data_IF_830099600693
#
_entry.id   IF_830099600693
#
_cell.length_a   1.000
_cell.length_b   1.000
_cell.length_c   1.000
_cell.angle_alpha   90.00
_cell.angle_beta   90.00
_cell.angle_gamma   90.00
#
_symmetry.space_group_name_H-M   'P 1'
#
loop_
_entity.id
_entity.type
_entity.pdbx_description
1 polymer ?
#
# COMPACT_ATOMS: atom_id res chain seq x y z
N UNK A 1 18.88 17.22 9.24
CA UNK A 1 18.37 16.14 8.45
C UNK A 1 17.12 15.36 9.21
N UNK A 2 16.42 15.41 8.94
CA UNK A 2 14.71 14.75 9.25
C UNK A 2 15.21 13.36 9.33
N UNK A 3 15.14 12.65 10.54
CA UNK A 3 14.60 11.64 10.74
C UNK A 3 13.70 11.16 9.55
N UNK A 4 13.58 10.02 8.84
CA UNK A 4 13.02 9.57 7.67
C UNK A 4 12.53 8.26 8.54
N UNK A 5 11.10 8.50 9.14
CA UNK A 5 10.26 7.33 9.77
C UNK A 5 10.66 6.16 9.01
N UNK A 6 10.90 5.14 9.96
CA UNK A 6 11.45 3.46 9.25
C UNK A 6 9.97 2.97 8.60
N UNK A 7 8.60 3.72 8.50
CA UNK A 7 7.77 3.29 8.40
C UNK A 7 7.13 4.47 7.50
N UNK A 8 7.95 5.73 7.10
CA UNK A 8 7.13 6.60 5.95
C UNK A 8 6.80 5.55 4.64
N UNK A 9 5.50 6.32 3.63
CA UNK A 9 5.06 7.37 4.02
C UNK A 9 3.41 7.20 5.83
N UNK A 10 3.68 6.18 6.39
CA UNK A 10 2.83 5.41 7.27
C UNK A 10 3.12 6.04 8.51
N UNK A 11 2.12 6.14 9.61
CA UNK A 11 2.12 6.46 10.57
C UNK A 11 2.26 4.91 11.33
N UNK A 12 2.94 4.75 12.02
CA UNK A 12 2.85 2.98 13.03
C UNK A 12 2.06 3.26 14.49
N UNK A 13 1.36 2.43 15.13
CA UNK A 13 1.04 2.39 15.86
C UNK A 13 1.14 0.48 16.30
N UNK A 14 0.87 0.48 17.32
CA UNK A 14 0.64 -1.05 18.11
C UNK A 14 -0.23 -0.85 19.64
N UNK A 15 -1.04 -1.83 18.88
CA UNK A 15 -2.31 -2.19 20.36
C UNK A 15 -2.13 -3.73 20.90
N UNK A 16 -1.61 -4.34 22.03
CA UNK A 16 -1.52 -5.84 22.40
C UNK A 16 -0.18 -6.32 21.08
N UNK A 17 -1.23 -7.06 20.19
CA UNK A 17 -0.23 -7.82 19.42
C UNK A 17 -0.44 -7.47 18.13
N UNK A 18 -1.66 -6.49 17.76
CA UNK A 18 -2.11 -5.84 16.82
C UNK A 18 -0.73 -4.70 16.17
N UNK A 19 -0.61 -5.02 14.92
CA UNK A 19 0.27 -3.28 15.01
C UNK A 19 -0.62 -2.89 13.47
N UNK A 20 -0.52 -1.17 13.66
CA UNK A 20 -0.98 -0.34 12.39
C UNK A 20 -0.19 0.47 11.78
N UNK A 21 -0.36 0.52 10.37
CA UNK A 21 0.08 1.25 9.78
C UNK A 21 -0.98 2.18 9.17
N UNK A 22 -0.91 3.46 9.31
CA UNK A 22 -1.91 4.58 8.60
C UNK A 22 -1.24 5.34 8.03
N UNK A 23 -1.95 5.72 6.81
CA UNK A 23 -1.46 6.68 5.79
C UNK A 23 -2.20 8.07 6.00
N UNK A 24 -0.61 8.49 6.06
CA UNK A 24 -1.12 10.35 6.29
C UNK A 24 -1.81 11.16 5.20
N UNK A 25 -1.39 10.68 3.60
CA UNK A 25 -1.91 11.36 2.22
C UNK A 25 -2.03 10.15 1.93
N UNK A 26 -3.45 10.34 1.26
CA UNK A 26 -4.27 9.39 0.11
C UNK A 26 -3.61 9.65 -0.76
N UNK A 27 -2.97 10.80 -1.72
CA UNK A 27 -2.89 11.24 -2.91
C UNK A 27 -4.13 11.67 -3.53
N UNK A 28 -5.02 11.57 -3.19
CA UNK A 28 -6.93 11.65 -4.15
C UNK A 28 -6.36 12.09 -5.23
N UNK A 29 -5.28 13.20 -5.72
CA UNK A 29 -5.61 13.92 -7.10
C UNK A 29 -4.82 13.26 -7.82
N UNK A 30 -3.81 11.86 -7.56
CA UNK A 30 -3.18 10.96 -8.10
C UNK A 30 -4.37 10.19 -8.48
N UNK A 31 -5.22 9.71 -7.85
CA UNK A 31 -6.63 8.78 -8.42
C UNK A 31 -7.24 9.10 -8.91
N UNK A 32 -7.58 10.27 -8.86
CA UNK A 32 -8.53 11.42 -9.29
C UNK A 32 -8.52 11.45 -10.97
N UNK A 33 -6.89 11.83 -11.54
CA UNK A 33 -6.27 11.41 -12.72
C UNK A 33 -6.30 10.26 -13.49
N UNK A 34 -7.19 8.99 -13.18
CA UNK A 34 -7.55 7.90 -13.34
C UNK A 34 -8.95 7.66 -13.30
N UNK A 35 -9.68 8.41 -12.92
CA UNK A 35 -10.86 8.10 -12.42
C UNK A 35 -11.21 7.35 -11.31
N UNK A 36 -10.18 7.35 -10.30
CA UNK A 36 -11.20 7.28 -9.15
C UNK A 36 -11.20 8.13 -7.84
N UNK A 37 -11.38 7.56 -6.70
CA UNK A 37 -11.59 8.39 -5.75
C UNK A 37 -10.38 8.85 -4.81
N UNK A 38 -9.21 7.46 -4.73
CA UNK A 38 -8.52 7.47 -4.32
C UNK A 38 -8.49 7.64 -2.31
N UNK A 39 -9.46 6.94 -1.94
CA UNK A 39 -10.09 6.36 -0.88
C UNK A 39 -8.75 5.59 -0.17
N UNK A 40 -9.83 4.45 0.74
CA UNK A 40 -9.06 3.76 1.28
C UNK A 40 -9.54 2.49 0.48
N UNK A 41 -10.34 2.21 -0.15
CA UNK A 41 -11.07 1.25 -0.99
C UNK A 41 -9.85 1.09 -2.67
N UNK A 42 -9.69 2.31 -2.77
CA UNK A 42 -8.29 1.86 -3.85
C UNK A 42 -7.43 1.85 -3.71
N UNK A 43 -6.72 2.57 -2.13
CA UNK A 43 -5.01 2.22 -2.25
C UNK A 43 -4.93 0.44 -1.89
N UNK A 44 -6.49 -0.04 -0.99
CA UNK A 44 -6.50 -1.76 -0.62
C UNK A 44 -6.24 -1.96 -2.01
N UNK A 45 -6.98 -1.79 -3.06
CA UNK A 45 -7.22 -2.38 -3.98
C UNK A 45 -5.75 -2.25 -4.76
N UNK A 46 -4.93 -1.32 -5.08
CA UNK A 46 -3.60 -1.04 -5.69
C UNK A 46 -2.40 -1.54 -4.59
N UNK A 47 -2.56 -1.55 -3.51
CA UNK A 47 -1.67 -2.74 -2.93
C UNK A 47 -2.03 -4.39 -2.86
N UNK A 48 -3.33 -4.70 -2.32
CA UNK A 48 -3.21 -6.35 -2.47
C UNK A 48 -3.35 -6.71 -4.39
N UNK A 49 -3.15 -5.79 -5.36
CA UNK A 49 -3.38 -6.42 -7.02
C UNK A 49 -1.56 -6.21 -6.81
N UNK A 50 -0.88 -5.23 -6.46
CA UNK A 50 0.57 -5.51 -6.60
C UNK A 50 1.08 -6.36 -5.45
N UNK A 51 0.44 -6.58 -4.61
CA UNK A 51 1.78 -7.61 -4.02
C UNK A 51 0.75 -9.09 -4.23
N UNK A 52 -0.70 -9.02 -4.81
CA UNK A 52 -0.49 -10.38 -5.50
C UNK A 52 0.38 -10.65 -6.90
N UNK A 53 0.84 -9.43 -7.27
CA UNK A 53 2.18 -9.88 -8.28
C UNK A 53 3.51 -10.14 -7.91
N UNK A 54 3.65 -9.12 -7.18
CA UNK A 54 5.21 -9.08 -6.77
C UNK A 54 5.42 -10.14 -5.28
N UNK A 55 4.60 -10.23 -4.24
CA UNK A 55 4.91 -10.61 -3.32
C UNK A 55 3.59 -11.48 -2.40
N UNK A 56 2.87 -12.36 -3.09
CA UNK A 56 1.95 -13.21 -2.55
C UNK A 56 1.86 -13.78 -1.20
N UNK A 57 3.32 -13.59 -0.93
CA UNK A 57 3.76 -14.80 0.36
C UNK A 57 3.83 -13.23 1.74
N UNK A 58 3.84 -11.80 1.03
CA UNK A 58 3.77 -10.93 2.11
C UNK A 58 2.24 -9.86 2.43
N UNK A 59 1.23 -10.52 1.02
CA UNK A 59 -0.08 -10.23 1.04
C UNK A 59 -1.13 -11.09 2.43
N UNK A 60 -0.76 -12.81 2.30
CA UNK A 60 -0.98 -13.24 3.12
C UNK A 60 -1.15 -13.06 4.61
N UNK A 61 -0.30 -12.03 4.89
CA UNK A 61 0.14 -11.65 6.35
C UNK A 61 -0.27 -9.98 6.79
N UNK A 62 -1.13 -9.23 5.66
CA UNK A 62 -1.76 -8.35 5.88
C UNK A 62 -2.90 -7.98 5.92
N UNK A 63 -3.47 -7.21 6.75
CA UNK A 63 -5.18 -7.05 6.76
C UNK A 63 -5.19 -5.59 6.19
N UNK A 64 -6.13 -5.18 5.21
CA UNK A 64 -6.14 -3.83 4.53
C UNK A 64 -7.45 -3.35 5.29
N UNK A 65 -7.51 -2.06 5.89
CA UNK A 65 -8.95 -1.56 6.50
C UNK A 65 -9.01 -0.35 5.88
N UNK A 66 -10.30 0.54 6.42
CA UNK A 66 -10.55 1.69 5.75
C UNK A 66 -11.24 2.37 6.83
N UNK A 67 -10.39 2.11 8.72
CA UNK A 67 -11.07 2.72 9.48
C UNK A 67 -10.86 4.43 9.11
N UNK A 68 -11.76 4.89 9.38
CA UNK A 68 -12.88 6.15 9.60
C UNK A 68 -12.04 7.42 7.98
N UNK A 69 -12.68 6.93 7.22
CA UNK A 69 -11.73 7.48 5.59
C UNK A 69 -10.09 7.76 5.23
N UNK A 70 -9.34 6.65 6.50
CA UNK A 70 -8.29 6.78 6.48
C UNK A 70 -7.67 5.02 5.83
N UNK A 71 -6.67 5.07 5.32
CA UNK A 71 -6.24 3.51 4.59
C UNK A 71 -5.47 3.37 5.90
N UNK A 72 -5.59 2.01 6.11
CA UNK A 72 -4.63 0.79 7.20
C UNK A 72 -4.56 -0.28 7.00
N UNK A 73 -3.49 -0.95 7.73
CA UNK A 73 -2.86 -2.01 7.00
C UNK A 73 -2.34 -2.23 8.53
N UNK A 74 -2.75 -3.47 9.04
CA UNK A 74 -2.64 -4.49 10.36
C UNK A 74 -1.91 -5.68 9.93
N UNK A 75 -1.27 -6.02 10.65
CA UNK A 75 -0.32 -7.48 11.08
C UNK A 75 -0.08 -7.39 12.30
N UNK A 76 -0.21 -8.79 12.99
CA UNK A 76 0.81 -9.24 13.97
C UNK A 76 2.12 -9.58 13.62
N UNK A 77 2.38 -9.36 12.66
CA UNK A 77 4.07 -9.33 11.71
C UNK A 77 4.32 -8.17 11.39
N UNK A 78 5.16 -7.34 12.48
CA UNK A 78 6.35 -6.33 12.56
C UNK A 78 6.83 -5.99 11.01
N UNK A 79 7.56 -7.18 11.05
CA UNK A 79 8.65 -7.27 9.51
C UNK A 79 7.50 -7.03 8.24
N UNK A 80 6.53 -7.81 8.49
CA UNK A 80 5.77 -7.66 7.46
C UNK A 80 5.26 -6.18 6.97
N UNK A 81 4.80 -5.38 7.92
CA UNK A 81 4.36 -4.13 7.91
C UNK A 81 5.70 -2.90 7.62
N UNK A 82 6.90 -3.45 7.83
CA UNK A 82 8.14 -3.06 7.38
C UNK A 82 8.54 -2.82 5.90
N UNK A 83 8.36 -4.59 5.74
CA UNK A 83 8.46 -4.74 4.00
C UNK A 83 7.46 -4.01 3.13
N UNK A 84 5.57 -3.64 3.48
CA UNK A 84 5.23 -2.97 3.03
C UNK A 84 5.22 -1.67 3.00
N UNK A 85 5.96 -1.31 3.78
CA UNK A 85 6.40 0.08 3.91
C UNK A 85 7.32 1.10 3.37
N UNK A 86 8.18 -0.16 3.14
CA UNK A 86 9.46 -0.09 2.56
C UNK A 86 9.14 0.39 0.89
N UNK A 87 7.94 -0.97 0.41
CA UNK A 87 7.28 -1.38 -1.14
C UNK A 87 6.89 0.20 -1.66
N UNK A 88 6.08 0.74 -0.52
CA UNK A 88 5.22 2.07 -0.89
C UNK A 88 6.09 3.21 -0.63
N UNK A 89 7.05 3.11 0.23
CA UNK A 89 7.91 4.29 0.34
C UNK A 89 9.08 4.96 -1.25
N UNK A 90 9.09 3.35 -2.14
CA UNK A 90 9.46 3.15 -3.41
C UNK A 90 8.91 4.18 -4.49
N UNK A 91 7.60 4.34 -4.32
CA UNK A 91 6.66 5.00 -5.36
C UNK A 91 6.18 6.33 -5.00
N UNK A 92 5.75 6.36 -3.36
CA UNK A 92 4.60 7.36 -3.03
C UNK A 92 4.65 8.81 -3.20
N UNK A 93 6.03 8.99 -3.03
CA UNK A 93 6.62 10.56 -3.63
C UNK A 93 7.11 10.95 -4.94
N UNK A 94 7.28 9.85 -5.71
CA UNK A 94 7.86 9.69 -7.28
C UNK A 94 5.80 10.05 -8.05
N UNK A 95 5.96 10.71 -8.17
CA UNK A 95 4.41 11.46 -9.08
C UNK A 95 4.61 9.88 -10.28
N UNK A 96 5.49 10.29 -10.93
CA UNK A 96 5.51 9.27 -11.85
C UNK A 96 5.38 7.85 -11.85
N UNK A 97 6.12 7.39 -10.64
CA UNK A 97 6.36 6.44 -10.22
C UNK A 97 4.56 5.89 -10.18
N UNK A 98 3.99 6.35 -8.88
CA UNK A 98 2.73 6.54 -8.33
C UNK A 98 1.63 6.42 -9.67
N UNK A 99 1.91 7.20 -10.35
CA UNK A 99 1.15 7.24 -11.75
C UNK A 99 0.94 5.67 -12.46
N UNK A 100 1.91 5.47 -12.52
CA UNK A 100 2.37 4.17 -13.18
C UNK A 100 2.10 2.99 -12.38
N UNK A 101 2.20 3.04 -10.59
CA UNK A 101 1.45 2.17 -9.66
C UNK A 101 -0.30 1.92 -9.74
N UNK A 102 -0.75 2.96 -9.74
CA UNK A 102 -2.36 3.48 -9.78
C UNK A 102 -2.83 2.74 -11.32
N UNK A 103 -2.12 3.50 -12.53
CA UNK A 103 -2.79 2.80 -13.86
C UNK A 103 -2.74 1.12 -13.67
N UNK A 104 -1.36 0.73 -13.29
CA UNK A 104 -1.40 -0.63 -13.36
C UNK A 104 -2.18 -1.57 -12.36
N UNK A 105 -2.03 -1.42 -10.87
CA UNK A 105 -2.95 -1.78 -9.85
C UNK A 105 -4.02 -1.84 -9.38
N UNK A 106 -4.68 -0.48 -9.64
CA UNK A 106 -5.64 0.57 -9.03
C UNK A 106 -7.22 -0.59 -10.15
N UNK A 107 -7.07 -1.88 -10.33
CA UNK A 107 -7.94 -2.46 -11.47
C UNK A 107 -8.92 -3.39 -10.40
N UNK A 108 -10.21 -3.50 -11.13
CA UNK A 108 -11.22 -3.96 -10.19
C UNK A 108 -10.40 -5.68 -10.96
N UNK A 109 -10.19 -5.73 -12.02
CA UNK A 109 -9.88 -6.90 -12.89
C UNK A 109 -8.70 -6.73 -12.89
N UNK A 110 -8.37 -7.82 -11.90
CA UNK A 110 -6.85 -7.92 -12.49
C UNK A 110 -5.90 -9.12 -11.95
N UNK A 111 -5.51 -9.59 -13.53
CA UNK A 111 -4.60 -10.55 -13.85
C UNK A 111 -3.35 -10.68 -13.41
N UNK A 112 -2.50 -10.81 -12.06
CA UNK A 112 -0.86 -11.12 -12.04
C UNK A 112 -0.41 -11.64 -13.77
N UNK A 113 0.74 -10.64 -14.04
CA UNK A 113 1.83 -11.30 -14.51
C UNK A 113 2.62 -11.84 -14.00
N UNK A 114 2.40 -13.27 -13.93
CA UNK A 114 3.02 -14.51 -13.28
C UNK A 114 4.31 -14.31 -14.20
N UNK A 115 5.68 -13.48 -13.28
CA UNK A 115 7.18 -13.34 -13.55
C UNK A 115 7.25 -14.96 -13.81
N UNK A 116 7.53 -15.16 -14.80
CA UNK A 116 8.01 -17.13 -15.24
C UNK A 116 9.53 -16.61 -14.86
N UNK A 117 10.12 -17.22 -14.32
CA UNK A 117 12.01 -17.16 -13.33
C UNK A 117 12.15 -18.21 -14.76
N UNK A 118 12.72 -17.52 -15.67
CA UNK A 118 13.28 -18.84 -16.07
C UNK A 118 15.17 -18.69 -15.60
#
# INVERSE_FOLDING_TARGET
MKEVSVYYPFLFSTFNRDHNLQLIDLKWKAFEAHDFLGDGEDWALLLENMLSEKNPSLLEKLTFGDETLMFSIHSEDKDALHAIAEMVCEFYDDDDLLDACITRYAQYEFEPELINNK
#
